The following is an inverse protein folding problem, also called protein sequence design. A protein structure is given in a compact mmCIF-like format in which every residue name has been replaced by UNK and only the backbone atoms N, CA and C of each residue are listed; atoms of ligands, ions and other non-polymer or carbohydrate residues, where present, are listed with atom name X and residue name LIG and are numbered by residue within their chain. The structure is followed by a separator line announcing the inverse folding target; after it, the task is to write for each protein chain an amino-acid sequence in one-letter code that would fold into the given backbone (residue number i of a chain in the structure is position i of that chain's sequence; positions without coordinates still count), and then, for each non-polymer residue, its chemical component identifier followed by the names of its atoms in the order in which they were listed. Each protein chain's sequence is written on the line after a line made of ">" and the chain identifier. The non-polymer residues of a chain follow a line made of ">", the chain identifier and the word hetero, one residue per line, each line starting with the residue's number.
data_IF_533647961911
#
_entry.id   IF_533647961911
#
_cell.length_a   1.000
_cell.length_b   1.000
_cell.length_c   1.000
_cell.angle_alpha   90.00
_cell.angle_beta   90.00
_cell.angle_gamma   90.00
#
_symmetry.space_group_name_H-M   'P 1'
#
loop_
_entity.id
_entity.type
_entity.pdbx_description
1 polymer ?
#
# COMPACT_ATOMS: atom_id res chain seq x y z
N UNK A 1 6.01 -19.40 24.45
CA UNK A 1 7.34 -18.41 23.36
C UNK A 1 6.78 -16.99 23.97
N UNK A 2 7.72 -16.40 24.89
CA UNK A 2 7.49 -14.86 25.10
C UNK A 2 7.86 -14.01 23.99
N UNK A 3 6.50 -13.34 24.50
CA UNK A 3 6.36 -11.90 23.19
C UNK A 3 7.43 -11.16 23.49
N UNK A 4 8.31 -10.92 24.16
CA UNK A 4 10.01 -10.03 23.96
C UNK A 4 10.90 -10.67 23.17
N UNK A 5 10.57 -11.86 23.02
CA UNK A 5 11.71 -12.75 22.11
C UNK A 5 11.48 -12.50 20.75
N UNK A 6 9.74 -12.71 20.36
CA UNK A 6 9.79 -12.39 19.19
C UNK A 6 9.62 -11.07 18.63
N UNK A 7 9.30 -10.04 19.49
CA UNK A 7 9.67 -8.41 19.55
C UNK A 7 10.96 -8.33 18.62
N UNK A 8 11.95 -8.73 19.67
CA UNK A 8 13.75 -8.93 19.45
C UNK A 8 13.93 -9.54 18.49
N UNK A 9 13.66 -10.77 18.05
CA UNK A 9 14.09 -11.34 16.95
C UNK A 9 13.32 -10.78 15.71
N UNK A 10 12.37 -10.63 15.71
CA UNK A 10 11.17 -10.17 14.34
C UNK A 10 12.00 -8.53 14.16
N UNK A 11 12.41 -7.49 15.34
CA UNK A 11 13.16 -6.32 15.00
C UNK A 11 14.59 -6.51 14.28
N UNK A 12 15.49 -7.32 14.99
CA UNK A 12 16.57 -7.57 14.40
C UNK A 12 16.70 -8.44 12.81
N UNK A 13 15.73 -9.22 12.57
CA UNK A 13 15.59 -9.80 11.32
C UNK A 13 15.23 -8.74 10.43
N UNK A 14 13.98 -7.81 10.88
CA UNK A 14 13.48 -6.44 9.63
C UNK A 14 15.04 -5.74 9.65
N UNK A 15 15.35 -4.99 11.02
CA UNK A 15 16.71 -3.81 10.68
C UNK A 15 17.62 -4.79 9.68
N UNK A 16 18.19 -5.85 10.08
CA UNK A 16 19.22 -6.67 9.12
C UNK A 16 18.88 -6.97 7.56
N UNK A 17 17.43 -7.30 7.53
CA UNK A 17 17.05 -6.93 5.91
C UNK A 17 17.00 -5.41 5.32
N UNK A 18 16.95 -4.68 6.31
CA UNK A 18 16.75 -2.92 5.34
C UNK A 18 18.32 -2.78 5.54
N UNK A 19 19.10 -3.45 6.78
CA UNK A 19 20.85 -2.94 6.69
C UNK A 19 21.38 -3.57 5.23
N UNK A 20 21.44 -4.76 5.52
CA UNK A 20 21.82 -5.59 3.94
C UNK A 20 21.79 -4.63 2.70
N UNK A 21 20.95 -3.91 2.70
CA UNK A 21 20.30 -3.58 0.85
C UNK A 21 21.26 -2.07 1.03
N UNK A 22 21.23 -1.68 2.43
CA UNK A 22 21.79 -0.04 2.39
C UNK A 22 23.37 -0.67 2.10
N UNK A 23 24.36 -1.52 2.77
CA UNK A 23 25.70 -2.23 2.78
C UNK A 23 26.28 -2.57 1.60
N UNK A 24 25.03 -3.27 1.19
CA UNK A 24 25.04 -3.61 -0.55
C UNK A 24 25.00 -2.21 -1.53
N UNK A 25 24.28 -1.65 -1.23
CA UNK A 25 24.47 -0.43 -2.44
C UNK A 25 25.87 0.22 -2.26
N UNK A 26 26.11 0.61 -1.04
CA UNK A 26 27.63 0.77 -0.76
C UNK A 26 28.97 -0.21 -1.59
N UNK A 27 29.01 -1.21 -1.13
CA UNK A 27 30.05 -1.90 -2.04
C UNK A 27 29.72 -2.16 -3.49
N UNK A 28 28.82 -2.61 -4.17
CA UNK A 28 28.63 -3.12 -5.46
C UNK A 28 27.98 -1.72 -6.15
N UNK A 29 28.76 -1.25 -7.31
CA UNK A 29 27.71 -0.20 -8.26
C UNK A 29 26.68 -1.44 -8.80
N UNK A 30 25.57 -1.37 -8.40
CA UNK A 30 24.17 -1.35 -8.28
C UNK A 30 24.03 -1.32 -10.09
N UNK A 31 23.71 -1.99 -10.70
CA UNK A 31 23.66 -1.45 -12.42
C UNK A 31 22.26 -0.76 -12.87
N UNK A 32 22.17 0.36 -13.31
CA UNK A 32 21.23 1.62 -13.20
C UNK A 32 19.87 0.79 -13.45
N UNK A 33 20.05 -0.19 -14.59
CA UNK A 33 18.40 -0.98 -14.80
C UNK A 33 17.63 -1.48 -13.30
N UNK A 34 18.58 -1.74 -12.53
CA UNK A 34 18.27 -2.46 -11.07
C UNK A 34 17.78 -1.05 -10.39
N UNK A 35 18.88 -0.13 -10.33
CA UNK A 35 18.50 1.33 -9.25
C UNK A 35 16.90 1.83 -9.53
N UNK A 36 17.12 1.36 -11.02
CA UNK A 36 15.75 2.07 -11.48
C UNK A 36 14.66 1.65 -11.26
N UNK A 37 14.45 -0.20 -11.24
CA UNK A 37 13.71 -0.71 -10.60
C UNK A 37 13.21 -0.87 -9.05
N UNK A 38 14.39 -0.09 -8.47
CA UNK A 38 14.03 -0.37 -7.24
C UNK A 38 13.32 0.87 -6.32
N UNK A 39 13.19 1.80 -7.36
CA UNK A 39 12.75 3.34 -7.44
C UNK A 39 10.93 3.09 -7.72
N UNK A 40 10.93 1.87 -8.27
CA UNK A 40 9.14 1.34 -8.55
C UNK A 40 9.19 0.50 -7.30
N UNK A 41 9.35 0.30 -6.38
CA UNK A 41 9.15 -1.04 -5.74
C UNK A 41 8.40 -0.23 -4.78
N UNK A 42 8.87 1.08 -3.92
CA UNK A 42 7.18 1.63 -3.57
C UNK A 42 5.54 1.76 -3.93
N UNK A 43 5.73 2.56 -5.28
CA UNK A 43 4.20 2.67 -5.76
C UNK A 43 3.87 1.10 -6.42
N UNK A 44 4.76 0.09 -6.79
CA UNK A 44 3.93 -1.14 -7.19
C UNK A 44 3.88 -1.69 -5.34
N UNK A 45 4.08 -1.55 -4.37
CA UNK A 45 3.80 -2.53 -3.62
C UNK A 45 2.61 -1.52 -2.72
N UNK A 46 1.98 -0.19 -2.92
CA UNK A 46 1.38 0.50 -2.66
C UNK A 46 -0.20 -0.04 -3.26
N UNK A 47 -0.02 0.05 -4.90
CA UNK A 47 -0.64 -0.65 -5.70
C UNK A 47 -1.07 -2.32 -5.77
N UNK A 48 -0.06 -2.91 -5.49
CA UNK A 48 -1.04 -4.48 -5.17
C UNK A 48 -1.19 -4.88 -3.68
N UNK A 49 -0.91 -3.73 -2.97
CA UNK A 49 -2.20 -3.19 -1.67
C UNK A 49 -2.87 -3.20 -1.78
N UNK A 50 -3.32 -2.25 -2.55
CA UNK A 50 -4.80 -1.19 -2.45
C UNK A 50 -5.85 -2.11 -3.58
N UNK A 51 -5.07 -2.48 -5.00
CA UNK A 51 -5.66 -3.41 -5.95
C UNK A 51 -6.83 -4.63 -5.24
N UNK A 52 -6.45 -5.57 -4.32
CA UNK A 52 -6.98 -6.44 -3.54
C UNK A 52 -8.21 -5.86 -2.71
N UNK A 53 -7.92 -4.76 -1.62
CA UNK A 53 -8.65 -4.23 -0.84
C UNK A 53 -9.60 -4.04 -1.54
N UNK A 54 -9.40 -2.94 -3.02
CA UNK A 54 -11.14 -2.64 -3.97
C UNK A 54 -11.67 -4.17 -4.46
N UNK A 55 -10.82 -4.73 -4.87
CA UNK A 55 -11.28 -5.70 -6.13
C UNK A 55 -12.06 -7.01 -5.38
N UNK A 56 -11.17 -7.53 -4.08
CA UNK A 56 -11.50 -8.69 -3.99
C UNK A 56 -12.40 -8.38 -2.56
N UNK A 57 -13.62 -9.43 -2.72
CA UNK A 57 -14.00 -9.78 -1.43
C UNK A 57 -14.01 -10.53 -0.89
N UNK A 58 -12.93 -11.72 -0.01
CA UNK A 58 -13.25 -12.66 0.56
C UNK A 58 -11.80 -14.01 -1.04
N UNK A 59 -12.09 -14.63 -1.57
CA UNK A 59 -11.68 -15.22 -2.88
C UNK A 59 -12.35 -14.94 -3.92
N UNK A 60 -13.46 -14.06 -4.01
CA UNK A 60 -13.82 -13.53 -5.25
C UNK A 60 -13.57 -12.05 -5.67
N UNK A 61 -13.61 -11.74 -7.29
CA UNK A 61 -13.54 -11.04 -7.51
C UNK A 61 -14.75 -10.25 -7.65
N UNK A 62 -15.14 -9.09 -6.69
CA UNK A 62 -16.62 -8.67 -6.64
C UNK A 62 -16.41 -7.31 -6.99
N UNK A 63 -16.77 -7.56 -9.02
CA UNK A 63 -17.03 -6.31 -9.67
C UNK A 63 -18.43 -5.91 -9.39
N UNK A 64 -19.02 -6.15 -8.51
CA UNK A 64 -20.59 -5.67 -8.43
C UNK A 64 -20.86 -4.01 -8.22
N UNK A 65 -21.75 -3.71 -9.24
CA UNK A 65 -22.16 -2.55 -9.17
C UNK A 65 -22.68 -1.97 -8.09
N UNK A 66 -22.77 -3.23 -7.05
CA UNK A 66 -23.29 -2.93 -5.55
C UNK A 66 -21.95 -2.46 -4.39
N UNK A 67 -20.96 -2.48 -4.88
CA UNK A 67 -19.53 -2.42 -4.10
C UNK A 67 -18.88 -1.14 -3.70
N UNK A 68 -19.56 -1.13 -2.62
CA UNK A 68 -19.66 0.38 -1.98
C UNK A 68 -17.75 0.66 -1.70
N UNK A 69 -16.72 -0.15 -2.11
CA UNK A 69 -15.53 0.18 -2.00
C UNK A 69 -15.16 0.53 -2.96
N UNK A 70 -15.32 0.05 -4.30
CA UNK A 70 -15.26 0.38 -5.56
C UNK A 70 -15.52 1.91 -6.17
N UNK A 71 -16.92 2.01 -5.92
CA UNK A 71 -17.39 3.57 -5.80
C UNK A 71 -16.48 4.76 -4.90
N UNK A 72 -16.29 3.94 -3.68
CA UNK A 72 -15.45 5.06 -2.95
C UNK A 72 -13.77 5.36 -3.35
N UNK A 73 -13.24 4.26 -3.54
CA UNK A 73 -12.15 4.30 -4.27
C UNK A 73 -11.38 5.02 -5.39
N UNK A 74 -13.13 5.11 -6.50
CA UNK A 74 -13.26 5.84 -7.72
C UNK A 74 -13.26 7.04 -7.43
N UNK A 75 -13.90 7.77 -6.54
CA UNK A 75 -14.25 8.97 -5.70
C UNK A 75 -12.93 9.31 -4.99
N UNK A 76 -12.17 8.89 -4.41
CA UNK A 76 -10.99 9.27 -4.05
C UNK A 76 -9.67 8.98 -4.68
N UNK A 77 -9.52 8.39 -6.09
CA UNK A 77 -8.80 8.77 -7.30
C UNK A 77 -9.14 10.03 -8.05
N UNK A 78 -10.64 10.01 -7.75
CA UNK A 78 -10.79 11.45 -8.66
C UNK A 78 -10.63 12.64 -7.73
N UNK A 79 -10.51 12.63 -6.35
CA UNK A 79 -10.21 14.02 -5.38
C UNK A 79 -8.53 14.10 -5.70
N UNK A 80 -8.01 13.02 -5.46
CA UNK A 80 -6.80 13.22 -5.37
C UNK A 80 -5.78 13.46 -6.28
N UNK A 81 -6.71 13.39 -7.58
CA UNK A 81 -6.19 13.93 -9.04
C UNK A 81 -6.68 15.41 -9.27
N UNK A 82 -8.06 15.86 -8.77
CA UNK A 82 -7.88 17.26 -8.34
C UNK A 82 -7.36 18.17 -7.44
N UNK A 83 -7.35 17.42 -6.10
CA UNK A 83 -6.79 18.23 -5.04
C UNK A 83 -5.17 18.23 -4.56
N UNK A 84 -4.52 17.54 -5.39
CA UNK A 84 -2.94 16.89 -5.01
C UNK A 84 -2.48 16.91 -3.37
N UNK A 85 -3.79 16.72 -2.54
CA UNK A 85 -3.82 16.75 -0.73
C UNK A 85 -4.34 15.30 -0.27
N UNK A 86 -3.62 14.40 -0.09
CA UNK A 86 -3.25 13.39 1.17
C UNK A 86 -4.90 13.42 1.84
N UNK A 87 -4.84 14.29 2.39
CA UNK A 87 -5.19 14.62 4.17
C UNK A 87 -7.09 14.53 3.22
N UNK A 88 -6.86 15.48 2.19
CA UNK A 88 -8.55 15.42 1.96
C UNK A 88 -8.90 14.10 0.87
N UNK A 89 -8.22 13.72 0.55
CA UNK A 89 -8.21 12.33 -0.35
C UNK A 89 -8.73 11.43 0.66
N UNK A 90 -7.96 11.13 1.88
CA UNK A 90 -8.59 10.10 2.97
C UNK A 90 -9.46 10.67 3.18
N UNK A 91 -10.28 12.03 3.81
CA UNK A 91 -11.40 12.40 4.56
C UNK A 91 -12.90 12.15 3.35
N UNK A 92 -12.54 12.72 2.37
CA UNK A 92 -13.38 12.55 1.43
C UNK A 92 -13.78 10.54 1.03
N UNK A 93 -12.73 10.03 1.24
CA UNK A 93 -12.67 8.47 0.93
C UNK A 93 -13.77 7.64 1.66
N UNK A 94 -12.84 8.36 3.00
CA UNK A 94 -13.89 7.68 4.36
C UNK A 94 -15.48 8.33 4.71
N UNK A 95 -15.50 9.54 3.96
CA UNK A 95 -16.92 10.19 4.20
C UNK A 95 -17.97 9.24 2.93
N UNK A 96 -17.25 8.99 1.67
CA UNK A 96 -18.17 8.25 0.84
C UNK A 96 -18.90 7.01 1.13
N UNK A 97 -16.93 6.14 1.58
CA UNK A 97 -16.95 4.73 1.89
C UNK A 97 -18.28 4.89 3.30
N UNK A 98 -18.44 5.62 4.32
CA UNK A 98 -19.03 5.27 5.53
C UNK A 98 -20.35 5.78 5.07
N UNK A 99 -20.82 6.45 4.10
CA UNK A 99 -22.23 7.11 3.68
C UNK A 99 -22.79 6.09 2.50
N UNK A 100 -22.04 5.33 1.79
CA UNK A 100 -22.41 4.17 0.80
C UNK A 100 -22.66 3.05 1.73
N UNK A 101 -21.62 2.42 2.59
CA UNK A 101 -21.95 1.44 3.78
C UNK A 101 -23.26 1.15 4.36
N UNK A 102 -23.66 2.74 4.65
CA UNK A 102 -24.40 3.69 5.96
C UNK A 102 -26.15 3.42 5.03
N UNK A 103 -25.99 3.09 3.62
CA UNK A 103 -27.29 2.96 3.15
C UNK A 103 -27.93 1.66 3.13
#
# INVERSE_FOLDING_TARGET
>A
MNIWLVMALGGLVTFGMRFSLIYLFGRFQVPETMRRALHYVPPAVLSAIIFPELFMHGDELYLAMDNDRLFAGLIAIIVTWYGKNTLITIIVGMIVLFLLRSV
#
